data_IF_869919498453
#
_entry.id   IF_869919498453
#
_cell.length_a   1.000
_cell.length_b   1.000
_cell.length_c   1.000
_cell.angle_alpha   90.00
_cell.angle_beta   90.00
_cell.angle_gamma   90.00
#
_symmetry.space_group_name_H-M   'P 1'
#
loop_
_entity.id
_entity.type
_entity.pdbx_description
1 polymer ?
#
# COMPACT_ATOMS: atom_id res chain seq x y z
N UNK A 1 14.63 20.94 -11.51
CA UNK A 1 13.95 22.01 -12.21
C UNK A 1 13.64 21.97 -13.38
N UNK A 2 14.43 21.49 -14.30
CA UNK A 2 14.56 20.63 -15.77
C UNK A 2 13.56 19.55 -15.85
N UNK A 3 13.25 18.96 -15.10
CA UNK A 3 12.29 17.54 -14.90
C UNK A 3 10.42 18.39 -14.61
N UNK A 4 10.57 19.77 -15.24
CA UNK A 4 8.93 20.10 -14.36
C UNK A 4 8.59 19.56 -13.08
N UNK A 5 9.03 18.55 -12.47
CA UNK A 5 8.37 17.99 -11.28
C UNK A 5 8.41 18.68 -10.02
N UNK A 6 7.82 20.31 -10.04
CA UNK A 6 8.32 21.24 -9.26
C UNK A 6 7.69 21.16 -7.73
N UNK A 7 6.68 20.16 -7.82
CA UNK A 7 5.76 19.75 -6.37
C UNK A 7 6.90 19.02 -5.81
N UNK A 8 7.94 18.26 -6.19
CA UNK A 8 8.66 17.28 -5.53
C UNK A 8 10.00 18.06 -5.47
N UNK A 9 10.25 18.87 -6.00
CA UNK A 9 11.29 19.69 -5.82
C UNK A 9 11.38 20.33 -4.46
N UNK A 10 10.03 21.15 -4.77
CA UNK A 10 9.27 22.12 -3.07
C UNK A 10 10.00 20.95 -2.20
N UNK A 11 9.59 19.70 -2.28
CA UNK A 11 9.67 18.42 -0.76
C UNK A 11 10.80 18.13 -0.42
N UNK A 12 11.79 18.25 -1.43
CA UNK A 12 13.04 18.68 -1.28
C UNK A 12 13.33 19.37 -0.97
N UNK A 13 13.63 20.61 -1.22
CA UNK A 13 14.10 21.92 -0.46
C UNK A 13 13.58 21.88 0.57
N UNK A 14 12.30 21.83 1.18
CA UNK A 14 11.99 22.25 2.38
C UNK A 14 12.71 21.03 3.18
N UNK A 15 13.08 19.86 2.78
CA UNK A 15 13.79 18.94 3.97
C UNK A 15 15.12 19.86 4.05
N UNK A 16 15.86 19.88 3.06
CA UNK A 16 16.75 21.11 2.93
C UNK A 16 17.10 21.73 4.10
N UNK A 17 16.17 22.50 4.17
CA UNK A 17 15.69 23.82 5.07
C UNK A 17 15.74 23.19 6.28
N UNK A 18 15.45 22.07 6.82
CA UNK A 18 15.05 21.43 8.20
C UNK A 18 16.74 21.34 8.41
N UNK A 19 17.58 20.71 7.30
CA UNK A 19 18.75 20.30 8.04
C UNK A 19 19.21 21.49 8.68
N UNK A 20 20.51 21.04 9.34
CA UNK A 20 21.62 22.69 9.72
C UNK A 20 22.92 22.56 8.60
N UNK A 21 22.35 23.71 7.42
CA UNK A 21 22.93 23.96 6.42
C UNK A 21 23.38 25.35 6.76
N UNK A 22 24.16 25.58 5.75
CA UNK A 22 25.25 26.87 5.88
C UNK A 22 24.15 27.94 5.22
N UNK A 23 24.20 29.08 5.32
CA UNK A 23 23.42 30.16 5.04
C UNK A 23 23.33 30.57 3.69
N UNK A 24 24.52 30.35 2.42
CA UNK A 24 24.79 30.23 1.23
C UNK A 24 23.96 29.57 0.50
N UNK A 25 23.42 27.75 1.45
CA UNK A 25 22.57 27.14 0.79
C UNK A 25 21.65 27.35 1.12
N UNK A 26 21.17 27.91 2.26
CA UNK A 26 20.05 28.08 2.27
C UNK A 26 19.41 29.21 1.36
N UNK A 27 20.46 30.20 1.21
CA UNK A 27 19.31 31.21 -0.04
C UNK A 27 19.06 30.51 -0.87
N UNK A 28 20.49 29.61 -1.85
CA UNK A 28 20.35 29.11 -2.75
C UNK A 28 19.03 27.92 -2.67
N UNK A 29 18.63 27.47 -1.83
CA UNK A 29 17.12 26.66 -1.56
C UNK A 29 15.97 27.30 -2.04
N UNK A 30 15.88 28.64 -1.22
CA UNK A 30 15.22 29.60 -1.10
C UNK A 30 14.87 29.79 -2.57
N UNK A 31 15.85 30.27 -3.10
CA UNK A 31 15.47 30.37 -4.25
C UNK A 31 15.10 29.71 -5.44
N UNK A 32 15.59 28.52 -5.59
CA UNK A 32 14.85 27.37 -6.18
C UNK A 32 13.64 27.36 -5.65
N UNK A 33 12.99 27.51 -4.22
CA UNK A 33 12.06 26.99 -4.15
C UNK A 33 11.09 28.72 -4.84
N UNK A 34 10.99 29.71 -4.64
CA UNK A 34 10.66 30.11 -5.43
C UNK A 34 10.21 30.34 -7.05
N UNK A 35 11.17 29.91 -7.53
CA UNK A 35 11.10 29.31 -9.10
C UNK A 35 9.87 28.28 -8.93
N UNK A 36 9.69 27.58 -8.11
CA UNK A 36 8.84 26.00 -8.07
C UNK A 36 7.55 26.49 -7.87
N UNK A 37 7.45 27.63 -6.35
CA UNK A 37 6.09 28.17 -6.43
C UNK A 37 5.96 28.83 -7.38
N UNK A 38 6.26 29.55 -7.97
CA UNK A 38 5.72 30.62 -9.49
C UNK A 38 5.30 29.19 -10.34
N UNK A 39 6.08 28.55 -10.60
CA UNK A 39 5.71 27.49 -12.08
C UNK A 39 4.34 26.93 -11.13
N UNK A 40 3.99 26.78 -9.79
CA UNK A 40 2.80 25.86 -9.33
C UNK A 40 1.40 27.43 -9.46
N UNK A 41 1.94 28.54 -9.67
CA UNK A 41 0.62 29.54 -9.47
C UNK A 41 0.56 30.37 -8.24
N UNK A 42 1.82 29.62 -6.55
CA UNK A 42 1.71 30.44 -6.20
C UNK A 42 2.45 31.44 -6.01
N UNK A 43 2.13 32.68 -6.63
CA UNK A 43 3.01 34.16 -6.67
C UNK A 43 3.18 34.58 -5.49
N UNK A 44 2.28 34.56 -4.07
CA UNK A 44 2.84 35.11 -3.03
C UNK A 44 4.17 34.46 -2.55
N UNK A 45 4.05 33.20 -2.60
CA UNK A 45 5.13 32.09 -2.01
C UNK A 45 6.37 32.21 -2.13
N UNK A 46 6.10 32.39 -3.64
CA UNK A 46 7.42 32.65 -4.49
C UNK A 46 7.97 34.09 -4.24
N UNK A 47 6.86 35.44 -4.38
CA UNK A 47 7.70 36.62 -3.53
C UNK A 47 8.20 36.38 -2.60
N UNK A 48 8.13 35.90 -1.39
CA UNK A 48 8.59 35.70 0.10
C UNK A 48 10.01 35.14 -0.04
N UNK A 49 9.80 33.90 -0.76
CA UNK A 49 11.10 32.85 -1.33
C UNK A 49 11.91 33.81 -1.73
N UNK A 50 12.25 34.40 -2.44
CA UNK A 50 12.92 35.51 -3.35
C UNK A 50 13.51 36.25 -2.52
N UNK A 51 12.58 36.98 -1.62
CA UNK A 51 12.88 38.40 -0.61
C UNK A 51 13.93 37.54 0.75
N UNK A 52 13.66 36.42 0.82
CA UNK A 52 14.51 35.53 1.69
C UNK A 52 16.18 34.88 0.71
N UNK A 53 15.62 34.90 -0.10
CA UNK A 53 17.00 34.35 -0.60
C UNK A 53 17.76 35.34 -1.25
N UNK A 54 17.73 36.65 -1.78
CA UNK A 54 18.39 37.64 -1.30
C UNK A 54 19.08 38.32 -0.20
N UNK A 55 18.78 38.12 0.91
CA UNK A 55 19.09 38.65 2.43
C UNK A 55 20.45 37.29 2.79
N UNK A 56 20.19 36.37 2.31
CA UNK A 56 20.79 35.51 2.41
C UNK A 56 22.34 34.54 1.32
N UNK A 57 22.36 34.63 0.39
CA UNK A 57 23.24 34.67 -0.61
C UNK A 57 24.26 35.70 -1.17
N UNK A 58 25.37 35.53 -0.73
CA UNK A 58 26.45 36.78 -0.91
C UNK A 58 27.49 36.23 -1.78
N UNK A 59 27.43 35.36 -2.91
CA UNK A 59 27.73 34.54 -3.61
C UNK A 59 27.36 35.70 -5.36
N UNK A 60 28.03 36.46 -5.74
CA UNK A 60 28.10 37.37 -6.84
C UNK A 60 27.33 36.42 -7.87
N UNK A 61 27.38 35.04 -8.20
CA UNK A 61 27.13 34.31 -9.29
C UNK A 61 25.86 33.66 -9.24
N UNK A 62 25.52 33.78 -7.79
CA UNK A 62 24.20 33.01 -7.24
C UNK A 62 23.14 34.10 -7.41
N UNK A 63 23.62 36.07 -7.25
CA UNK A 63 23.25 36.79 -7.17
C UNK A 63 22.33 36.54 -8.95
N UNK A 64 23.18 36.70 -9.74
CA UNK A 64 22.72 36.85 -11.04
C UNK A 64 21.88 35.53 -11.56
N UNK A 65 22.36 34.43 -10.94
CA UNK A 65 21.25 33.38 -11.26
C UNK A 65 19.60 33.42 -10.64
N UNK A 66 19.89 34.57 -9.41
CA UNK A 66 18.19 34.74 -8.86
C UNK A 66 17.72 36.14 -9.39
N UNK A 67 18.53 36.93 -9.94
CA UNK A 67 18.13 38.14 -10.83
C UNK A 67 17.31 37.15 -11.84
N UNK A 68 17.69 36.41 -12.86
CA UNK A 68 17.48 36.12 -13.65
C UNK A 68 16.04 35.15 -14.30
N UNK A 69 16.26 34.12 -12.68
CA UNK A 69 15.24 33.70 -12.50
C UNK A 69 14.21 34.25 -12.14
N UNK A 70 14.32 35.17 -11.21
CA UNK A 70 13.02 36.70 -10.96
C UNK A 70 12.27 37.34 -11.89
N UNK A 71 12.76 37.14 -13.19
CA UNK A 71 12.56 37.96 -14.07
C UNK A 71 12.01 37.00 -15.23
N UNK A 72 12.25 35.75 -15.58
CA UNK A 72 11.80 34.62 -16.39
C UNK A 72 10.41 34.58 -16.23
N UNK A 73 9.53 34.51 -17.13
CA UNK A 73 8.56 34.25 -17.35
C UNK A 73 8.20 32.88 -17.28
N UNK A 74 6.97 32.08 -16.81
CA UNK A 74 6.89 31.01 -16.45
C UNK A 74 5.47 29.99 -16.86
N UNK A 75 5.42 28.87 -17.55
CA UNK A 75 4.44 28.30 -17.72
C UNK A 75 3.91 27.66 -16.92
N UNK A 76 2.51 28.31 -16.09
CA UNK A 76 2.25 26.96 -14.83
C UNK A 76 1.78 26.34 -15.10
N UNK A 77 1.59 25.13 -14.55
CA UNK A 77 1.70 23.50 -15.11
C UNK A 77 0.63 23.14 -13.69
N UNK A 78 -0.87 22.99 -14.71
CA UNK A 78 -2.24 22.43 -14.34
C UNK A 78 -1.38 21.38 -13.09
N UNK A 79 -2.53 21.59 -11.93
CA UNK A 79 -2.17 20.68 -10.75
C UNK A 79 -2.48 19.85 -11.29
N UNK A 80 -1.90 18.55 -11.19
CA UNK A 80 -2.43 16.94 -11.32
C UNK A 80 -3.57 17.32 -10.66
N UNK A 81 -5.12 17.00 -10.38
CA UNK A 81 -5.77 16.73 -9.93
C UNK A 81 -5.77 15.60 -8.33
N UNK A 82 -5.57 16.14 -7.36
CA UNK A 82 -5.63 14.70 -6.31
C UNK A 82 -6.96 13.83 -6.65
N UNK A 83 -6.54 12.57 -6.82
CA UNK A 83 -7.92 11.93 -6.61
C UNK A 83 -8.52 11.77 -5.31
N UNK A 84 -9.71 11.93 -5.12
CA UNK A 84 -10.09 12.02 -3.47
C UNK A 84 -9.95 10.44 -2.61
N UNK A 85 -9.87 10.81 -1.65
CA UNK A 85 -9.47 9.47 -0.93
C UNK A 85 -10.68 8.79 -1.16
N UNK A 86 -10.97 7.90 -1.35
CA UNK A 86 -12.19 6.60 -2.43
C UNK A 86 -12.18 5.95 -0.80
N UNK A 87 -13.51 5.81 -0.11
CA UNK A 87 -13.68 5.52 1.26
C UNK A 87 -14.31 4.01 0.89
N UNK A 88 -14.35 3.64 2.18
CA UNK A 88 -14.88 1.47 2.03
C UNK A 88 -16.12 1.46 1.17
N UNK A 89 -16.35 1.44 0.47
CA UNK A 89 -17.47 0.95 -0.04
C UNK A 89 -17.76 -0.49 -0.47
N UNK A 90 -19.20 -0.92 -0.37
CA UNK A 90 -19.66 -1.95 -0.65
C UNK A 90 -20.90 -1.72 -1.43
N UNK A 91 -21.28 -2.66 -2.64
CA UNK A 91 -22.78 -2.22 -3.41
C UNK A 91 -23.64 -2.67 -1.93
N UNK A 92 -25.18 -2.30 -2.08
CA UNK A 92 -25.82 -2.86 -1.82
C UNK A 92 -26.81 -3.60 -2.88
N UNK A 93 -26.33 -3.84 -3.68
CA UNK A 93 -26.46 -5.30 -4.88
C UNK A 93 -25.79 -6.30 -4.09
N UNK A 94 -24.79 -6.60 -3.81
CA UNK A 94 -24.53 -8.06 -3.28
C UNK A 94 -25.05 -8.15 -1.68
N UNK A 95 -24.90 -9.44 -1.38
CA UNK A 95 -25.20 -10.10 -0.58
C UNK A 95 -24.43 -11.47 0.17
N UNK A 96 -24.18 -11.55 1.11
CA UNK A 96 -23.34 -12.92 1.62
C UNK A 96 -24.24 -13.57 2.29
N UNK A 97 -23.96 -15.30 1.19
CA UNK A 97 -25.11 -16.16 1.81
C UNK A 97 -23.82 -16.93 2.06
N UNK A 98 -24.82 -18.77 2.13
CA UNK A 98 -23.67 -19.53 3.26
C UNK A 98 -23.89 -20.98 2.70
N UNK A 99 -23.31 -22.18 2.19
CA UNK A 99 -23.75 -23.15 1.59
C UNK A 99 -23.00 -24.11 2.41
N UNK A 100 -23.06 -25.12 2.89
CA UNK A 100 -21.45 -26.39 3.52
C UNK A 100 -20.43 -26.58 2.80
N UNK A 101 -20.63 -26.64 1.52
CA UNK A 101 -19.95 -26.82 0.16
C UNK A 101 -18.78 -25.77 -0.07
N UNK A 102 -19.54 -24.92 0.14
CA UNK A 102 -18.82 -23.42 -0.31
C UNK A 102 -18.32 -22.59 0.84
N UNK A 103 -18.41 -22.80 2.31
CA UNK A 103 -18.71 -21.31 2.79
C UNK A 103 -19.42 -20.49 2.44
N UNK A 104 -18.97 -19.77 3.11
CA UNK A 104 -19.67 -18.04 2.50
C UNK A 104 -19.52 -17.52 1.39
N UNK A 105 -20.44 -16.82 0.35
CA UNK A 105 -19.82 -16.66 -0.95
C UNK A 105 -21.08 -15.52 -1.09
N UNK A 106 -20.47 -14.26 -1.75
CA UNK A 106 -21.11 -13.41 -2.57
C UNK A 106 -22.14 -14.07 -3.55
N UNK A 107 -22.93 -13.04 -3.48
CA UNK A 107 -24.18 -12.92 -4.54
C UNK A 107 -24.71 -11.32 -4.78
N UNK A 108 -25.05 -11.49 -6.18
CA UNK A 108 -25.85 -10.13 -6.15
C UNK A 108 -27.52 -10.24 -5.99
N UNK A 109 -27.90 -9.36 -5.52
CA UNK A 109 -29.13 -9.47 -4.95
C UNK A 109 -30.15 -8.42 -6.13
N UNK A 110 -29.40 -7.47 -6.82
CA UNK A 110 -30.01 -6.92 -8.18
C UNK A 110 -28.77 -6.74 -9.35
N UNK A 111 -29.48 -6.25 -10.59
CA UNK A 111 -28.46 -5.95 -11.39
C UNK A 111 -27.36 -5.08 -11.55
N UNK A 112 -26.29 -5.60 -11.37
CA UNK A 112 -24.96 -5.06 -11.25
C UNK A 112 -24.34 -4.80 -12.83
N UNK A 113 -24.23 -3.14 -13.35
CA UNK A 113 -23.88 -3.13 -14.92
C UNK A 113 -22.39 -3.51 -14.92
N UNK A 114 -21.62 -3.89 -15.99
CA UNK A 114 -20.56 -3.76 -16.48
C UNK A 114 -19.91 -2.39 -15.93
N UNK A 115 -18.78 -2.38 -15.34
CA UNK A 115 -17.67 -1.49 -14.92
C UNK A 115 -18.18 -0.92 -13.72
N UNK A 116 -19.23 -1.06 -12.88
CA UNK A 116 -19.91 -0.57 -12.16
C UNK A 116 -19.28 -1.53 -10.74
N UNK A 117 -18.60 -0.61 -9.40
CA UNK A 117 -17.65 -0.81 -8.84
C UNK A 117 -18.69 -1.83 -7.63
N UNK A 118 -18.17 -2.50 -6.90
CA UNK A 118 -18.97 -3.68 -5.87
C UNK A 118 -18.05 -3.51 -4.92
N UNK A 119 -16.78 -3.82 -4.93
CA UNK A 119 -15.88 -3.37 -3.24
C UNK A 119 -15.22 -2.30 -3.40
N UNK A 120 -14.87 -1.10 -2.59
CA UNK A 120 -13.41 -0.80 -2.38
C UNK A 120 -13.37 -0.61 -1.24
N UNK A 121 -12.26 -1.33 -1.08
CA UNK A 121 -11.51 -1.74 0.12
C UNK A 121 -10.00 -1.42 0.36
N UNK A 122 -9.30 -0.67 1.56
CA UNK A 122 -7.70 -0.85 1.82
C UNK A 122 -7.55 -2.02 2.12
N UNK A 123 -6.33 -2.53 2.14
CA UNK A 123 -5.80 -3.24 2.89
C UNK A 123 -5.67 -3.41 4.11
N UNK A 124 -6.29 -4.59 5.04
CA UNK A 124 -6.12 -4.56 6.30
C UNK A 124 -4.31 -4.36 6.90
N UNK A 125 -3.92 -5.39 5.61
CA UNK A 125 -2.47 -5.06 5.92
C UNK A 125 -1.65 -5.58 4.30
N UNK A 126 -0.64 -4.88 4.02
CA UNK A 126 -0.23 -5.25 3.07
C UNK A 126 1.25 -5.15 2.71
N UNK A 127 2.11 -5.95 1.67
CA UNK A 127 3.60 -6.04 2.40
C UNK A 127 3.98 -5.85 0.48
N UNK A 128 5.08 -4.71 0.57
CA UNK A 128 5.79 -4.88 -0.54
C UNK A 128 6.75 -5.82 -1.56
N UNK A 129 7.03 -6.58 -2.86
CA UNK A 129 7.63 -7.61 -2.99
C UNK A 129 9.08 -6.75 -2.81
N UNK A 130 10.02 -7.72 -2.20
CA UNK A 130 11.62 -7.10 -2.31
C UNK A 130 11.99 -6.88 -3.96
N UNK A 131 11.84 -7.62 -5.01
CA UNK A 131 11.94 -7.07 -6.22
C UNK A 131 12.20 -5.78 -6.32
N UNK A 132 10.69 -5.58 -5.77
CA UNK A 132 10.26 -3.62 -6.12
C UNK A 132 10.83 -2.48 -5.05
N UNK A 133 11.91 -3.00 -3.63
CA UNK A 133 12.30 -2.28 -3.46
C UNK A 133 13.00 -1.02 -3.88
N UNK A 134 13.17 0.39 -3.81
CA UNK A 134 14.14 1.28 -4.01
C UNK A 134 13.40 1.79 -5.04
N UNK A 135 12.43 1.10 -6.34
CA UNK A 135 11.30 1.43 -7.27
C UNK A 135 10.34 1.69 -6.47
N UNK A 136 9.62 1.53 -5.94
CA UNK A 136 8.30 1.29 -5.11
C UNK A 136 8.13 1.67 -3.89
N UNK A 137 7.55 3.11 -3.43
CA UNK A 137 7.23 3.47 -2.44
C UNK A 137 7.03 1.88 -0.91
N UNK A 138 8.03 1.51 -0.47
CA UNK A 138 7.46 0.70 0.65
C UNK A 138 6.22 0.74 1.40
N UNK A 139 5.45 1.81 1.87
CA UNK A 139 4.60 2.28 2.32
C UNK A 139 3.35 1.88 1.46
N UNK A 140 3.22 2.98 0.56
CA UNK A 140 2.22 3.14 -0.46
C UNK A 140 2.14 2.47 -1.83
N UNK A 141 2.97 1.73 -2.36
CA UNK A 141 3.63 1.16 -3.36
C UNK A 141 3.45 1.77 -4.85
N UNK A 142 3.21 3.41 -4.50
CA UNK A 142 3.42 4.17 -5.89
C UNK A 142 4.93 4.16 -6.17
N UNK A 143 5.06 4.03 -7.59
CA UNK A 143 6.15 4.42 -8.27
C UNK A 143 7.44 5.59 -7.66
N UNK A 144 8.61 5.11 -7.55
CA UNK A 144 9.32 6.38 -7.12
C UNK A 144 9.64 7.10 -8.15
N UNK A 145 9.24 8.44 -8.34
CA UNK A 145 10.22 9.49 -9.28
C UNK A 145 11.32 10.24 -8.04
N UNK A 146 10.96 10.85 -6.97
CA UNK A 146 11.97 11.12 -6.11
C UNK A 146 11.71 10.37 -4.31
N UNK A 147 12.47 9.78 -4.45
CA UNK A 147 13.02 8.72 -2.89
C UNK A 147 13.19 9.28 -1.94
N UNK A 148 12.64 9.09 -0.90
CA UNK A 148 13.47 9.31 0.67
C UNK A 148 13.47 7.99 1.72
N UNK A 149 14.49 7.83 2.17
CA UNK A 149 15.12 6.74 2.63
C UNK A 149 14.75 6.83 3.92
N UNK A 150 14.84 5.42 4.57
CA UNK A 150 14.85 5.35 5.99
C UNK A 150 16.09 6.14 6.77
N UNK A 151 16.07 6.34 7.75
CA UNK A 151 17.39 6.98 8.42
C UNK A 151 17.98 6.20 8.72
N UNK A 152 17.19 4.87 9.83
CA UNK A 152 17.92 3.46 10.30
C UNK A 152 18.12 2.78 9.24
N UNK A 153 17.92 2.22 7.70
CA UNK A 153 18.54 1.87 6.74
C UNK A 153 18.27 2.07 5.46
N UNK A 154 19.32 1.39 4.55
CA UNK A 154 18.87 1.63 2.88
C UNK A 154 18.44 0.83 2.03
N UNK A 155 17.13 -0.09 2.80
CA UNK A 155 16.82 -1.21 2.02
C UNK A 155 15.65 -1.04 1.55
N UNK A 156 15.30 0.25 1.95
CA UNK A 156 13.39 0.80 1.23
C UNK A 156 13.50 2.38 1.43
N UNK A 157 12.29 2.52 0.27
CA UNK A 157 12.57 3.93 0.08
C UNK A 157 10.97 4.61 0.35
N UNK A 158 10.70 5.67 -0.26
CA UNK A 158 9.56 6.14 0.22
C UNK A 158 8.90 7.38 -0.73
N UNK A 159 8.04 7.32 -1.03
CA UNK A 159 7.43 8.34 -2.10
C UNK A 159 7.54 9.91 -1.66
N UNK A 160 7.22 9.91 -0.42
CA UNK A 160 7.18 11.24 0.74
C UNK A 160 7.68 11.03 1.95
N UNK A 161 7.74 12.04 2.20
CA UNK A 161 7.98 12.38 4.20
C UNK A 161 6.61 12.14 4.89
N UNK A 162 5.54 11.84 4.48
CA UNK A 162 4.49 11.46 5.44
C UNK A 162 4.97 10.01 4.95
N UNK A 163 5.01 9.33 3.74
CA UNK A 163 4.56 7.73 3.66
C UNK A 163 5.79 7.52 4.18
N UNK A 164 7.32 7.92 4.95
CA UNK A 164 8.04 7.67 5.38
C UNK A 164 7.20 7.76 6.78
N UNK A 165 7.38 8.68 7.63
CA UNK A 165 7.26 9.08 8.46
C UNK A 165 5.74 7.89 9.31
N UNK A 166 5.05 7.86 8.28
CA UNK A 166 3.54 6.58 9.30
C UNK A 166 4.48 5.29 9.23
N UNK A 167 5.57 4.57 7.72
CA UNK A 167 5.82 3.81 8.16
C UNK A 167 6.75 3.27 9.13
N UNK A 168 7.60 4.19 9.75
CA UNK A 168 8.29 4.31 10.42
C UNK A 168 7.78 4.34 11.66
N UNK A 169 6.89 5.32 12.21
CA UNK A 169 6.22 5.12 13.73
C UNK A 169 5.39 3.93 13.92
N UNK A 170 4.76 2.91 12.90
CA UNK A 170 3.75 1.73 12.59
C UNK A 170 4.79 1.08 12.44
N UNK A 171 4.70 0.76 11.43
CA UNK A 171 5.46 -0.93 11.24
C UNK A 171 6.97 -1.21 11.16
N UNK A 172 7.36 -0.24 10.33
CA UNK A 172 8.91 -0.31 9.79
C UNK A 172 9.45 -0.31 10.74
N UNK A 173 9.76 0.21 11.49
CA UNK A 173 10.39 0.44 12.72
C UNK A 173 10.79 -0.98 13.33
N UNK A 174 9.71 -1.64 13.82
CA UNK A 174 10.10 -3.12 14.41
C UNK A 174 10.53 -4.28 12.87
N UNK A 175 10.34 -4.09 11.68
CA UNK A 175 10.99 -4.92 10.46
C UNK A 175 12.64 -4.45 9.96
N UNK A 176 12.74 -3.05 10.43
CA UNK A 176 13.91 -2.38 9.82
C UNK A 176 15.14 -3.33 9.85
N UNK A 177 15.41 -3.97 10.99
CA UNK A 177 16.50 -4.12 11.40
C UNK A 177 16.53 -5.64 10.70
N UNK A 178 15.64 -6.27 10.49
CA UNK A 178 14.91 -7.48 10.13
C UNK A 178 15.08 -7.72 8.80
N UNK A 179 14.55 -6.39 7.79
CA UNK A 179 14.63 -6.60 6.24
C UNK A 179 15.26 -8.09 5.64
N UNK A 180 16.32 -8.06 6.17
CA UNK A 180 17.33 -9.00 5.13
C UNK A 180 17.61 -10.34 5.73
N UNK A 181 17.12 -10.62 7.13
CA UNK A 181 16.86 -11.86 7.35
C UNK A 181 15.36 -12.56 7.23
N UNK A 182 14.40 -11.60 6.81
CA UNK A 182 13.07 -11.65 6.56
C UNK A 182 13.07 -12.56 5.37
N UNK A 183 13.89 -11.41 3.76
CA UNK A 183 14.29 -12.36 3.01
C UNK A 183 15.15 -12.84 2.88
N UNK A 184 16.66 -13.14 3.65
CA UNK A 184 17.51 -13.96 3.25
C UNK A 184 16.92 -15.32 3.69
N UNK A 185 15.84 -15.50 4.47
CA UNK A 185 15.41 -17.14 5.40
C UNK A 185 14.74 -17.49 4.41
N UNK A 186 14.36 -16.90 3.33
CA UNK A 186 13.41 -17.76 2.14
C UNK A 186 12.14 -17.85 2.24
N UNK A 187 11.54 -17.32 3.52
CA UNK A 187 9.93 -16.85 3.75
C UNK A 187 9.37 -16.19 3.05
N UNK A 188 7.92 -16.84 3.06
CA UNK A 188 7.22 -16.07 1.71
C UNK A 188 7.19 -14.59 2.17
N UNK A 189 6.54 -13.79 1.28
CA UNK A 189 5.78 -12.58 1.19
C UNK A 189 4.63 -12.61 2.68
N UNK A 190 3.85 -13.64 2.98
CA UNK A 190 2.45 -13.62 3.52
C UNK A 190 3.32 -13.94 4.92
N UNK A 191 4.19 -14.12 5.38
CA UNK A 191 4.77 -14.47 6.73
C UNK A 191 5.32 -12.72 7.15
N UNK A 192 5.92 -11.97 5.86
CA UNK A 192 6.02 -10.65 6.33
C UNK A 192 4.62 -9.88 6.05
N UNK A 193 3.82 -10.51 5.87
CA UNK A 193 2.37 -9.79 5.88
C UNK A 193 2.08 -10.16 7.50
N UNK A 194 2.12 -11.29 7.75
CA UNK A 194 1.43 -11.11 9.14
C UNK A 194 2.26 -10.64 10.42
N UNK A 195 3.47 -10.49 9.84
CA UNK A 195 4.25 -9.62 11.16
C UNK A 195 3.28 -7.72 10.51
N UNK A 196 3.48 -7.57 9.61
CA UNK A 196 2.89 -6.24 9.38
C UNK A 196 1.24 -6.44 10.49
N UNK A 197 0.57 -7.60 10.12
CA UNK A 197 -0.49 -7.35 10.63
C UNK A 197 -0.62 -6.98 12.29
N UNK A 198 0.12 -7.38 12.86
CA UNK A 198 0.54 -7.04 14.22
C UNK A 198 1.47 -5.53 14.15
N UNK A 199 2.28 -5.81 13.92
CA UNK A 199 3.68 -4.31 13.72
C UNK A 199 3.15 -3.22 13.36
N UNK A 200 1.52 -2.83 12.70
CA UNK A 200 0.83 -1.68 12.03
C UNK A 200 0.02 -1.26 13.40
N UNK A 201 -0.15 -1.64 14.49
CA UNK A 201 -0.85 -1.52 15.64
C UNK A 201 0.27 -1.81 16.69
N UNK A 202 -0.33 -0.75 17.99
CA UNK A 202 0.45 -1.23 19.00
C UNK A 202 0.46 -1.95 20.56
N UNK A 203 0.78 -2.50 21.11
CA UNK A 203 0.57 -3.38 21.86
C UNK A 203 -1.17 -3.24 22.24
N UNK A 204 -1.56 -2.31 23.29
CA UNK A 204 -2.42 -2.48 23.49
C UNK A 204 -3.49 -2.55 22.51
N UNK A 205 -3.70 -2.26 21.22
CA UNK A 205 -4.80 -2.21 20.05
C UNK A 205 -4.27 -3.99 19.82
N UNK A 206 -3.34 -4.74 19.50
CA UNK A 206 -3.13 -5.82 19.17
C UNK A 206 -3.85 -6.79 20.72
N UNK A 207 -3.74 -6.75 22.07
CA UNK A 207 -4.45 -7.18 23.11
C UNK A 207 -5.72 -6.43 22.59
N UNK A 208 -6.30 -5.60 22.61
CA UNK A 208 -7.75 -5.23 22.05
C UNK A 208 -8.09 -6.33 21.16
N UNK A 209 -7.77 -6.61 20.09
CA UNK A 209 -7.87 -7.26 19.01
C UNK A 209 -8.28 -8.53 19.40
N UNK A 210 -7.18 -8.88 20.09
CA UNK A 210 -7.36 -10.36 20.87
C UNK A 210 -8.42 -10.65 21.31
N UNK A 211 -9.03 -9.87 22.56
CA UNK A 211 -10.23 -9.86 23.31
C UNK A 211 -11.33 -9.46 22.76
N UNK A 212 -11.28 -9.20 21.07
CA UNK A 212 -12.68 -8.96 20.64
C UNK A 212 -12.53 -9.54 19.20
N UNK A 213 -11.34 -10.66 19.25
CA UNK A 213 -11.18 -10.69 17.81
C UNK A 213 -12.47 -11.41 17.23
N UNK A 214 -13.67 -12.22 17.85
CA UNK A 214 -14.69 -12.62 17.08
C UNK A 214 -15.93 -11.72 16.53
N UNK A 215 -15.11 -10.18 16.26
CA UNK A 215 -16.00 -8.60 16.09
C UNK A 215 -15.20 -8.42 14.52
N UNK A 216 -14.21 -8.68 14.79
CA UNK A 216 -13.06 -8.58 13.76
C UNK A 216 -13.40 -9.23 12.58
N UNK A 217 -13.49 -8.47 11.41
CA UNK A 217 -13.94 -9.08 9.98
C UNK A 217 -13.10 -10.00 9.80
N UNK A 218 -11.41 -9.53 9.78
CA UNK A 218 -10.64 -10.56 9.13
C UNK A 218 -10.28 -11.55 9.80
N UNK A 219 -10.79 -11.70 11.07
CA UNK A 219 -10.64 -13.00 11.97
C UNK A 219 -11.74 -14.02 11.86
N UNK A 220 -12.61 -13.88 11.11
CA UNK A 220 -14.20 -14.17 10.20
C UNK A 220 -13.37 -15.25 9.43
N UNK A 221 -12.51 -14.75 8.32
CA UNK A 221 -12.20 -15.36 7.37
C UNK A 221 -11.40 -16.80 7.08
N UNK A 222 -11.74 -17.45 6.10
CA UNK A 222 -11.34 -19.13 6.18
C UNK A 222 -9.98 -19.72 7.32
N UNK A 223 -9.70 -20.03 7.71
CA UNK A 223 -8.83 -20.91 7.95
C UNK A 223 -8.12 -21.85 7.21
N UNK A 224 -9.10 -22.70 6.73
CA UNK A 224 -9.31 -24.41 6.80
C UNK A 224 -8.23 -24.98 7.74
N UNK A 225 -8.62 -24.89 8.75
CA UNK A 225 -7.94 -25.43 9.81
C UNK A 225 -8.02 -27.09 9.76
N UNK A 226 -8.90 -27.01 9.48
CA UNK A 226 -9.63 -28.95 9.77
C UNK A 226 -9.02 -29.39 9.23
N UNK A 227 -8.57 -29.17 7.44
CA UNK A 227 -7.86 -29.31 6.31
C UNK A 227 -6.33 -29.73 6.44
N UNK A 228 -5.85 -29.08 7.86
CA UNK A 228 -4.06 -29.13 7.91
C UNK A 228 -4.03 -30.21 7.97
N UNK A 229 -2.22 -30.57 7.74
CA UNK A 229 -1.86 -31.37 8.32
C UNK A 229 -0.81 -30.85 9.20
N UNK A 230 -0.72 -32.25 10.30
CA UNK A 230 0.37 -31.56 11.37
C UNK A 230 1.84 -30.99 11.19
N UNK A 231 2.23 -31.75 10.46
CA UNK A 231 3.10 -30.80 9.46
C UNK A 231 3.41 -29.56 8.75
N UNK A 232 2.02 -28.85 8.23
CA UNK A 232 1.20 -27.64 8.10
C UNK A 232 1.27 -26.60 9.49
N UNK A 233 0.68 -27.42 10.17
CA UNK A 233 0.58 -26.40 11.76
C UNK A 233 2.06 -26.46 12.15
N UNK A 234 3.17 -27.33 11.94
CA UNK A 234 4.47 -27.28 13.22
C UNK A 234 5.28 -26.05 12.27
N UNK A 235 5.06 -26.23 10.71
CA UNK A 235 6.07 -24.75 10.07
C UNK A 235 5.26 -23.53 10.15
N UNK A 236 3.94 -23.40 10.45
CA UNK A 236 3.39 -21.97 10.43
C UNK A 236 3.54 -22.05 12.30
N UNK A 237 3.54 -22.89 13.39
CA UNK A 237 3.99 -22.34 14.89
C UNK A 237 5.64 -21.99 14.60
N UNK A 238 6.50 -22.98 14.16
CA UNK A 238 7.84 -22.53 14.71
C UNK A 238 7.82 -20.97 13.61
N UNK A 239 7.19 -20.48 12.21
CA UNK A 239 6.93 -19.11 12.06
C UNK A 239 6.60 -18.18 12.50
N UNK A 240 5.17 -18.15 13.45
CA UNK A 240 4.58 -17.61 14.41
C UNK A 240 6.04 -17.63 15.44
N UNK A 241 6.31 -18.11 16.26
CA UNK A 241 7.40 -18.31 17.15
C UNK A 241 9.12 -17.61 17.08
N UNK A 242 9.04 -17.62 15.25
CA UNK A 242 10.40 -16.72 14.73
C UNK A 242 9.90 -15.48 14.76
N UNK A 243 8.98 -14.69 14.27
CA UNK A 243 8.44 -14.13 14.31
C UNK A 243 8.24 -12.80 15.43
N UNK A 244 7.56 -13.88 15.85
CA UNK A 244 7.40 -13.28 17.87
C UNK A 244 8.86 -12.84 18.53
N UNK A 245 10.08 -13.60 18.12
CA UNK A 245 11.49 -13.37 18.86
C UNK A 245 11.93 -11.75 18.07
N UNK A 246 11.17 -11.91 16.68
CA UNK A 246 11.72 -10.90 16.08
C UNK A 246 10.74 -9.67 16.74
N UNK A 247 9.76 -9.73 17.23
CA UNK A 247 8.97 -8.59 17.57
C UNK A 247 9.45 -8.09 19.15
N UNK A 248 9.86 -9.13 20.04
CA UNK A 248 10.62 -9.22 21.32
C UNK A 248 12.01 -8.28 20.92
N UNK A 249 12.67 -9.03 19.98
CA UNK A 249 14.15 -8.35 19.51
C UNK A 249 14.17 -6.41 18.94
N UNK A 250 12.88 -6.13 18.60
CA UNK A 250 12.73 -5.15 17.54
C UNK A 250 12.08 -4.05 18.81
N UNK A 251 11.89 -4.98 20.14
CA UNK A 251 10.83 -3.49 21.17
C UNK A 251 9.67 -3.67 21.12
N UNK A 252 8.81 -4.27 20.34
CA UNK A 252 7.70 -4.34 19.80
C UNK A 252 7.01 -4.50 21.67
N UNK A 253 7.78 -5.39 22.64
CA UNK A 253 6.73 -5.22 23.86
C UNK A 253 8.23 -4.79 25.13
N UNK A 254 8.16 -3.32 24.38
CA UNK A 254 9.06 -2.79 25.53
C UNK A 254 10.39 -3.12 25.66
N UNK A 255 11.41 -1.80 25.45
CA UNK A 255 12.87 -1.85 25.52
C UNK A 255 13.35 -3.45 26.69
N UNK A 256 12.85 -3.59 27.39
CA UNK A 256 12.92 -4.46 28.91
C UNK A 256 13.04 -5.74 28.57
N UNK A 257 12.21 -6.09 27.09
CA UNK A 257 12.88 -7.80 26.86
C UNK A 257 13.03 -7.67 25.45
N UNK A 258 14.10 -6.78 25.25
CA UNK A 258 14.80 -6.88 23.65
C UNK A 258 16.02 -8.15 24.30
N UNK A 259 16.12 -7.99 25.10
CA UNK A 259 17.78 -8.80 25.65
C UNK A 259 17.70 -10.24 26.28
N UNK A 260 16.34 -10.46 27.17
CA UNK A 260 15.92 -11.33 28.22
C UNK A 260 15.43 -12.76 27.51
N UNK A 261 16.13 -13.38 27.81
CA UNK A 261 15.37 -14.82 27.08
C UNK A 261 14.97 -15.51 28.35
N UNK A 262 13.81 -15.97 28.55
CA UNK A 262 13.10 -16.22 29.67
C UNK A 262 11.64 -16.78 29.17
N UNK A 263 10.49 -17.03 30.04
CA UNK A 263 9.48 -17.87 29.65
C UNK A 263 8.43 -16.59 28.92
N UNK A 264 7.89 -16.51 28.14
CA UNK A 264 6.92 -15.88 27.63
C UNK A 264 5.86 -15.34 28.29
N UNK A 265 5.68 -14.20 28.45
CA UNK A 265 4.28 -13.52 29.34
C UNK A 265 2.80 -13.79 28.60
N UNK A 266 2.03 -13.68 28.94
CA UNK A 266 0.59 -13.50 28.70
C UNK A 266 0.33 -12.92 27.50
N UNK A 267 1.12 -11.33 27.45
CA UNK A 267 0.60 -10.98 26.67
C UNK A 267 1.86 -10.86 24.95
N UNK A 268 2.81 -11.83 25.00
CA UNK A 268 3.56 -12.42 24.31
C UNK A 268 2.63 -13.74 23.86
N UNK A 269 2.35 -14.29 24.10
CA UNK A 269 1.74 -15.63 24.17
C UNK A 269 0.20 -15.22 23.14
N UNK A 270 -0.54 -14.29 23.24
CA UNK A 270 -1.44 -13.62 22.79
C UNK A 270 -0.97 -12.99 21.33
N UNK A 271 -0.11 -12.43 21.15
CA UNK A 271 0.61 -12.13 19.98
C UNK A 271 0.93 -13.03 18.99
N UNK A 272 1.38 -13.79 20.01
CA UNK A 272 1.70 -15.65 19.26
C UNK A 272 0.61 -16.11 18.80
N UNK A 273 -0.63 -16.33 19.29
CA UNK A 273 -1.81 -16.90 18.70
C UNK A 273 -1.99 -16.15 17.61
N UNK A 274 -2.07 -14.71 17.42
CA UNK A 274 -2.61 -13.65 16.43
C UNK A 274 -1.49 -14.14 15.57
N UNK A 275 -0.48 -13.94 15.34
CA UNK A 275 0.41 -14.68 14.42
C UNK A 275 0.43 -15.78 14.20
N UNK A 276 0.52 -16.87 14.56
CA UNK A 276 -0.04 -18.16 13.97
C UNK A 276 -1.50 -18.11 13.43
N UNK A 277 -2.55 -17.62 14.18
CA UNK A 277 -3.66 -17.25 13.18
C UNK A 277 -3.77 -16.85 12.04
N UNK A 278 -2.90 -15.30 11.87
CA UNK A 278 -1.99 -14.62 10.63
C UNK A 278 -1.67 -15.65 9.62
N UNK A 279 -1.07 -16.58 9.90
CA UNK A 279 -0.26 -17.33 8.67
C UNK A 279 -1.18 -18.07 8.43
N UNK A 280 -2.21 -18.80 9.22
CA UNK A 280 -3.27 -19.51 8.79
C UNK A 280 -4.22 -19.15 7.52
N UNK A 281 -4.86 -17.63 7.66
CA UNK A 281 -5.66 -17.18 6.88
C UNK A 281 -4.79 -16.62 5.87
N UNK A 282 -3.70 -16.01 6.07
CA UNK A 282 -3.05 -15.64 4.61
C UNK A 282 -2.91 -16.48 3.09
N UNK A 283 -3.03 -17.29 3.45
CA UNK A 283 -2.66 -18.53 2.46
C UNK A 283 -3.80 -18.84 1.99
N UNK A 284 -4.89 -18.34 2.07
CA UNK A 284 -6.00 -18.50 1.48
C UNK A 284 -6.92 -17.13 0.85
N UNK A 285 -6.55 -15.83 2.02
CA UNK A 285 -6.91 -14.71 1.78
C UNK A 285 -6.50 -13.67 1.27
N UNK A 286 -4.99 -14.06 1.00
CA UNK A 286 -4.41 -13.12 0.86
C UNK A 286 -4.42 -12.91 -0.95
N UNK A 287 -4.36 -11.57 -1.45
CA UNK A 287 -4.37 -10.88 -2.91
C UNK A 287 -3.04 -10.42 -3.42
N UNK A 288 -2.52 -11.29 -4.14
CA UNK A 288 -1.89 -10.18 -5.06
C UNK A 288 -2.34 -8.70 -6.07
N UNK A 289 -0.97 -7.85 -5.02
CA UNK A 289 -1.79 -6.52 -5.67
C UNK A 289 -0.24 -6.31 -7.20
N UNK A 290 -1.40 -5.62 -8.57
CA UNK A 290 -0.45 -5.52 -9.52
C UNK A 290 -0.48 -4.08 -9.85
N UNK A 291 0.77 -3.62 -10.43
CA UNK A 291 1.02 -2.85 -11.17
C UNK A 291 0.70 -3.12 -12.44
N UNK A 292 -0.30 -1.60 -13.76
CA UNK A 292 -0.47 -2.09 -14.57
C UNK A 292 0.56 -1.19 -15.68
N UNK A 293 1.33 -1.88 -16.18
CA UNK A 293 2.35 -0.56 -16.98
C UNK A 293 2.04 -0.80 -18.64
N UNK A 294 1.74 0.50 -19.06
CA UNK A 294 1.49 1.19 -20.32
C UNK A 294 2.39 1.08 -21.21
N UNK A 295 3.02 0.77 -22.54
CA UNK A 295 3.56 1.72 -23.37
C UNK A 295 3.32 2.42 -24.21
N UNK A 296 3.64 3.63 -24.39
CA UNK A 296 3.54 4.79 -25.38
C UNK A 296 2.79 4.30 -26.55
N UNK A 297 3.34 3.29 -27.21
CA UNK A 297 3.24 3.22 -28.64
C UNK A 297 1.62 2.80 -28.52
N UNK A 298 1.41 1.68 -27.90
CA UNK A 298 -0.10 0.62 -27.81
C UNK A 298 -0.39 0.58 -26.33
N UNK A 299 -1.79 1.20 -25.68
CA UNK A 299 -1.97 1.53 -24.36
C UNK A 299 -3.33 0.12 -24.13
N UNK A 300 -3.20 -0.76 -24.84
CA UNK A 300 -3.55 -2.34 -24.73
C UNK A 300 -2.93 -3.43 -25.25
N UNK A 301 -2.45 -3.40 -26.41
CA UNK A 301 -1.84 -4.66 -26.64
C UNK A 301 -0.26 -4.68 -26.28
N UNK A 302 0.43 -3.41 -25.80
CA UNK A 302 1.81 -3.04 -25.13
C UNK A 302 1.51 -3.30 -23.64
N UNK A 303 0.25 -3.08 -22.83
CA UNK A 303 0.51 -3.23 -21.25
C UNK A 303 0.66 -4.82 -20.34
N UNK A 304 1.46 -4.64 -19.68
CA UNK A 304 2.01 -5.06 -18.98
C UNK A 304 1.38 -5.56 -17.17
N UNK A 305 0.98 -6.51 -16.23
CA UNK A 305 0.87 -6.72 -15.48
C UNK A 305 1.85 -7.26 -14.64
N UNK A 306 2.18 -6.02 -13.62
CA UNK A 306 3.31 -6.58 -12.84
C UNK A 306 3.08 -7.23 -11.73
N UNK A 307 3.35 -7.71 -10.84
CA UNK A 307 3.08 -8.42 -9.58
C UNK A 307 4.44 -8.01 -8.65
N UNK A 308 3.62 -6.72 -7.83
CA UNK A 308 4.26 -5.82 -6.95
C UNK A 308 4.69 -5.84 -5.41
N UNK A 309 3.32 -6.68 -5.32
CA UNK A 309 2.91 -6.78 -3.47
C UNK A 309 1.77 -7.68 -3.17
N UNK A 310 1.59 -8.10 -2.05
CA UNK A 310 0.25 -8.93 -1.49
C UNK A 310 -0.01 -7.77 -0.18
N UNK A 311 -1.34 -8.24 -0.17
CA UNK A 311 -2.38 -7.60 0.14
C UNK A 311 -3.61 -8.53 0.92
N UNK A 312 -4.25 -7.95 2.27
CA UNK A 312 -5.34 -8.82 2.94
C UNK A 312 -6.68 -7.45 2.92
N UNK A 313 -7.73 -8.20 2.39
CA UNK A 313 -8.97 -7.54 2.26
C UNK A 313 -9.85 -8.54 2.79
N UNK A 314 -10.44 -7.80 4.16
CA UNK A 314 -11.32 -8.86 4.53
C UNK A 314 -12.91 -8.71 3.98
N UNK A 315 -13.46 -8.21 3.11
CA UNK A 315 -14.59 -7.53 2.56
C UNK A 315 -14.25 -8.31 1.23
N UNK A 316 -13.12 -7.89 0.57
CA UNK A 316 -12.99 -8.40 -0.59
C UNK A 316 -13.04 -10.24 -1.43
N UNK A 317 -12.01 -10.62 -0.03
CA UNK A 317 -11.94 -12.29 0.63
C UNK A 317 -13.18 -13.13 0.80
N UNK A 318 -14.25 -12.55 0.72
CA UNK A 318 -15.70 -13.06 0.61
C UNK A 318 -16.29 -13.18 -0.87
N UNK A 319 -15.68 -13.10 -1.88
CA UNK A 319 -15.51 -13.50 -3.38
C UNK A 319 -14.93 -15.05 -3.84
N UNK A 320 -15.61 -15.64 -3.76
CA UNK A 320 -15.29 -17.04 -4.09
C UNK A 320 -15.00 -17.10 -5.11
N UNK A 321 -13.48 -18.19 -5.43
CA UNK A 321 -12.95 -18.43 -6.48
C UNK A 321 -13.83 -18.89 -7.91
N UNK A 322 -13.97 -18.25 -9.40
CA UNK A 322 -14.62 -18.82 -10.03
C UNK A 322 -13.34 -18.63 -11.87
N UNK A 323 -13.68 -19.95 -12.12
CA UNK A 323 -12.68 -20.28 -13.76
C UNK A 323 -12.89 -18.98 -14.50
N UNK A 324 -14.07 -18.63 -14.57
CA UNK A 324 -14.38 -17.97 -15.24
C UNK A 324 -15.22 -16.47 -14.73
N UNK A 325 -14.93 -15.85 -14.05
CA UNK A 325 -15.14 -14.74 -12.83
C UNK A 325 -15.88 -14.00 -13.65
N UNK A 326 -16.90 -12.81 -13.34
CA UNK A 326 -17.95 -12.21 -13.76
C UNK A 326 -17.20 -10.93 -12.56
N UNK A 327 -16.44 -11.14 -12.05
CA UNK A 327 -15.67 -9.98 -11.46
C UNK A 327 -14.09 -9.74 -11.82
N UNK A 328 -13.45 -8.70 -11.92
CA UNK A 328 -12.15 -7.96 -12.02
C UNK A 328 -11.47 -7.60 -10.88
N UNK A 329 -10.23 -7.72 -10.04
CA UNK A 329 -9.54 -7.37 -8.87
C UNK A 329 -8.69 -6.14 -10.06
N UNK A 330 -8.42 -4.88 -9.47
CA UNK A 330 -7.94 -3.89 -9.94
C UNK A 330 -7.33 -2.97 -8.70
N UNK A 331 -6.19 -3.23 -8.41
CA UNK A 331 -4.93 -2.27 -7.65
C UNK A 331 -5.23 -0.64 -8.28
N UNK A 332 -5.56 -0.23 -7.45
CA UNK A 332 -4.28 1.58 -7.36
C UNK A 332 -4.06 2.03 -6.76
N UNK A 333 -2.85 2.25 -7.18
CA UNK A 333 -2.06 2.54 -6.06
C UNK A 333 -2.37 3.78 -5.50
N UNK A 334 -2.33 4.11 -4.29
CA UNK A 334 -2.63 6.31 -3.53
C UNK A 334 -2.43 6.44 -4.28
N UNK A 335 -3.11 7.53 -5.24
CA UNK A 335 -2.15 9.21 -5.65
C UNK A 335 -2.08 10.09 -4.77
N UNK A 336 -1.42 10.26 -4.00
CA UNK A 336 -0.47 11.70 -3.46
C UNK A 336 -1.31 12.49 -2.79
N UNK A 337 -1.65 11.52 -1.50
CA UNK A 337 -2.37 12.00 0.12
C UNK A 337 -3.36 11.18 0.42
N UNK A 338 -3.03 9.32 0.22
CA UNK A 338 -4.08 8.62 0.64
C UNK A 338 -2.98 7.21 1.07
N UNK A 339 -3.06 6.62 2.39
CA UNK A 339 -2.16 5.56 2.97
C UNK A 339 -2.61 4.46 2.38
N UNK A 340 -1.93 3.58 2.12
CA UNK A 340 -2.06 2.35 1.22
C UNK A 340 -2.68 2.24 -0.17
N UNK A 341 -2.25 1.37 -0.82
CA UNK A 341 -2.95 0.59 -1.76
C UNK A 341 -4.62 -0.02 -1.91
N UNK A 342 -4.95 1.02 -2.66
CA UNK A 342 -6.48 1.14 -2.65
C UNK A 342 -7.09 -0.40 -3.53
N UNK A 343 -7.30 -1.68 -3.38
CA UNK A 343 -8.33 -2.51 -3.78
C UNK A 343 -9.53 -2.30 -4.32
N UNK A 344 -9.70 -2.46 -5.73
CA UNK A 344 -11.02 -2.25 -6.24
C UNK A 344 -12.00 -3.52 -7.16
N UNK A 345 -12.89 -3.43 -6.71
CA UNK A 345 -13.14 -4.99 -7.84
C UNK A 345 -14.42 -4.23 -8.45
N UNK A 346 -14.22 -4.68 -9.69
CA UNK A 346 -15.11 -3.91 -10.39
C UNK A 346 -15.63 -5.23 -11.15
N UNK A 347 -17.52 -5.03 -11.54
CA UNK A 347 -17.63 -6.21 -12.63
C UNK A 347 -17.24 -6.41 -13.99
N UNK A 348 -17.10 -7.33 -14.59
CA UNK A 348 -16.49 -7.20 -15.98
C UNK A 348 -17.73 -7.57 -16.97
N UNK A 349 -18.57 -7.97 -16.44
CA UNK A 349 -19.78 -8.83 -17.15
C UNK A 349 -21.05 -8.85 -16.42
N UNK A 350 -22.08 -8.28 -17.06
CA UNK A 350 -23.30 -7.85 -16.01
C UNK A 350 -24.01 -9.34 -15.52
N UNK A 351 -24.26 -9.64 -14.45
CA UNK A 351 -25.14 -10.65 -13.97
C UNK A 351 -26.43 -10.16 -13.17
N UNK A 352 -27.52 -11.48 -13.35
CA UNK A 352 -28.09 -11.36 -12.47
C UNK A 352 -28.51 -12.88 -11.27
N UNK A 353 -28.09 -12.42 -10.04
CA UNK A 353 -27.95 -13.84 -9.40
C UNK A 353 -26.89 -13.72 -8.56
N UNK A 354 -26.06 -14.62 -8.15
CA UNK A 354 -24.44 -15.23 -8.09
C UNK A 354 -23.87 -14.29 -9.00
N UNK A 355 -22.38 -14.11 -8.17
CA UNK A 355 -21.78 -13.46 -9.37
C UNK A 355 -20.59 -13.72 -9.98
N UNK A 356 -21.39 -15.42 -10.51
CA UNK A 356 -21.19 -16.06 -11.65
C UNK A 356 -22.33 -15.56 -12.32
N UNK A 357 -22.02 -15.61 -13.88
CA UNK A 357 -23.08 -15.77 -15.01
C UNK A 357 -23.27 -17.15 -15.15
N UNK A 358 -24.16 -17.47 -14.30
CA UNK A 358 -24.66 -18.70 -14.84
C UNK A 358 -25.27 -19.16 -16.49
N UNK A 359 -24.54 -19.14 -16.71
CA UNK A 359 -25.19 -20.28 -18.21
C UNK A 359 -26.05 -21.09 -18.13
N UNK A 360 -27.41 -20.70 -18.45
CA UNK A 360 -28.40 -21.61 -18.44
C UNK A 360 -28.13 -22.18 -19.19
N UNK A 361 -28.18 -23.64 -18.74
CA UNK A 361 -28.49 -25.20 -19.54
C UNK A 361 -29.55 -24.90 -18.99
N UNK A 362 -30.27 -24.19 -19.75
CA UNK A 362 -32.11 -24.70 -20.47
C UNK A 362 -32.16 -23.38 -21.81
N UNK A 363 -31.25 -23.21 -23.02
CA UNK A 363 -31.37 -22.57 -23.73
C UNK A 363 -30.69 -22.41 -24.54
N UNK A 364 -30.97 -23.68 -25.43
CA UNK A 364 -29.74 -23.50 -26.85
C UNK A 364 -29.58 -22.34 -27.60
N UNK A 365 -28.52 -22.02 -28.11
CA UNK A 365 -28.02 -20.93 -28.93
C UNK A 365 -28.76 -21.53 -29.99
N UNK A 366 -30.09 -21.16 -30.77
CA UNK A 366 -29.88 -21.24 -32.08
C UNK A 366 -28.79 -20.22 -32.78
N UNK A 367 -27.31 -20.11 -33.30
CA UNK A 367 -26.65 -19.80 -34.34
C UNK A 367 -27.57 -19.69 -35.58
N UNK A 368 -28.01 -19.05 -35.68
CA UNK A 368 -28.49 -18.31 -37.03
C UNK A 368 -27.03 -17.59 -37.64
N UNK A 369 -26.57 -18.39 -38.49
CA UNK A 369 -26.00 -17.80 -39.35
C UNK A 369 -26.12 -16.59 -40.13
N UNK A 370 -26.51 -15.60 -40.51
CA UNK A 370 -26.34 -14.64 -41.45
C UNK A 370 -24.95 -14.63 -42.30
N UNK A 371 -24.79 -15.84 -42.96
CA UNK A 371 -24.05 -15.29 -44.27
C UNK A 371 -25.41 -14.77 -45.34
N UNK A 372 -25.14 -13.87 -45.81
CA UNK A 372 -25.24 -13.04 -47.30
C UNK A 372 -25.02 -11.64 -47.28
#
# INVERSE_FOLDING_TARGET
MKLEKYSLALSDLRMVLKEQVTDDLKGSAYCKMAVCYRALGEENKAKISFAVAEKLIKDEKEIRELEREGKAEFHCIKKESRIPEEKQFISKKVRVEERPTMGRYTVADDYIKTGEPIVTEQPYAACLLPEMFGTHCHHCFHRLEAAYGCADCSNVAFCSPGCRDTAVKTYHKFECKYLDLLIGSGMSILTHTALRMVTQNSLAECLGIYQNRSKEKVYSLCTNAEKRSGEDFLQRTLMAAFLLKCLERSGYFGENRKDKDGDLTEEELRVCELLLFHLQILQFNAHEIFETRRSKEHQFKGSKFIYIGVGIYPTASLLNHDCQPAVTRISRPPHQGTSLAHEYLQLCEASFGNVWVVSSTEQKPTFQSRHQ
#
